data_IF_469442618384
#
_entry.id   IF_469442618384
#
_cell.length_a   1.000
_cell.length_b   1.000
_cell.length_c   1.000
_cell.angle_alpha   90.00
_cell.angle_beta   90.00
_cell.angle_gamma   90.00
#
_symmetry.space_group_name_H-M   'P 1'
#
loop_
_entity.id
_entity.type
_entity.pdbx_description
1 polymer ?
#
# COMPACT_ATOMS: atom_id res chain seq x y z
N UNK A 1 -13.99 15.23 -4.44
CA UNK A 1 -14.32 14.39 -5.24
C UNK A 1 -14.24 14.76 -6.48
N UNK A 2 -14.04 14.23 -8.18
CA UNK A 2 -13.40 14.52 -9.20
C UNK A 2 -14.81 13.96 -10.46
N UNK A 3 -14.70 14.04 -11.46
CA UNK A 3 -15.58 13.50 -12.44
C UNK A 3 -15.05 12.17 -12.89
N UNK A 4 -16.37 11.63 -12.40
CA UNK A 4 -16.19 10.31 -12.94
C UNK A 4 -15.63 9.85 -14.38
N UNK A 5 -16.40 10.58 -15.71
CA UNK A 5 -16.36 10.66 -16.58
C UNK A 5 -14.64 10.77 -17.13
N UNK A 6 -14.26 11.89 -16.50
CA UNK A 6 -12.49 11.84 -16.65
C UNK A 6 -11.61 11.14 -15.97
N UNK A 7 -12.27 10.36 -14.67
CA UNK A 7 -11.38 9.39 -13.72
C UNK A 7 -11.24 7.86 -15.22
N UNK A 8 -12.52 7.61 -15.96
CA UNK A 8 -12.56 6.74 -16.95
C UNK A 8 -11.53 6.99 -17.77
N UNK A 9 -11.49 7.93 -18.67
CA UNK A 9 -10.03 8.44 -19.47
C UNK A 9 -8.59 8.16 -18.45
N UNK A 10 -8.46 8.95 -17.57
CA UNK A 10 -7.48 8.89 -16.63
C UNK A 10 -6.81 7.49 -16.41
N UNK A 11 -8.03 6.30 -15.81
CA UNK A 11 -7.66 5.24 -15.28
C UNK A 11 -7.35 4.21 -16.40
N UNK A 12 -8.14 4.23 -17.97
CA UNK A 12 -7.66 3.70 -18.78
C UNK A 12 -6.51 2.49 -19.26
N UNK A 13 -5.56 3.70 -19.24
CA UNK A 13 -3.95 2.85 -19.30
C UNK A 13 -3.80 2.11 -17.98
N UNK A 14 -4.20 2.16 -16.91
CA UNK A 14 -4.08 1.30 -15.43
C UNK A 14 -4.91 -0.51 -16.04
N UNK A 15 -6.37 0.38 -16.26
CA UNK A 15 -6.94 -1.10 -16.49
C UNK A 15 -6.64 -1.87 -17.86
N UNK A 16 -5.61 -1.46 -18.55
CA UNK A 16 -4.94 -2.22 -19.72
C UNK A 16 -3.50 -2.76 -19.30
N UNK A 17 -2.89 -2.60 -17.89
CA UNK A 17 -1.69 -2.80 -17.43
C UNK A 17 -1.44 -4.43 -17.50
N UNK A 18 -2.53 -5.06 -17.35
CA UNK A 18 -2.42 -7.02 -17.65
C UNK A 18 -3.75 -7.58 -18.08
N UNK A 19 -3.68 -8.41 -18.65
CA UNK A 19 -4.84 -9.28 -19.56
C UNK A 19 -5.26 -10.13 -18.06
N UNK A 20 -4.14 -10.77 -17.17
CA UNK A 20 -4.50 -11.26 -15.51
C UNK A 20 -5.24 -10.63 -14.50
N UNK A 21 -5.75 -9.60 -14.55
CA UNK A 21 -6.08 -8.43 -13.98
C UNK A 21 -7.93 -9.29 -13.37
N UNK A 22 -8.03 -8.48 -11.93
CA UNK A 22 -9.49 -8.20 -12.02
C UNK A 22 -9.49 -6.82 -11.61
N UNK A 23 -10.24 -6.49 -12.31
CA UNK A 23 -10.95 -4.66 -12.67
C UNK A 23 -12.28 -4.54 -11.68
N UNK A 24 -11.90 -3.60 -10.91
CA UNK A 24 -13.06 -3.19 -9.37
C UNK A 24 -12.78 -1.57 -9.63
N UNK A 25 -12.14 -1.43 -10.70
CA UNK A 25 -12.03 0.68 -10.79
C UNK A 25 -13.67 0.72 -11.16
N UNK A 26 -14.24 2.08 -10.63
CA UNK A 26 -14.93 2.33 -11.04
C UNK A 26 -15.94 3.15 -9.77
N UNK A 27 -17.11 4.29 -10.34
CA UNK A 27 -17.27 5.21 -9.26
C UNK A 27 -17.88 4.55 -8.05
N UNK A 28 -17.51 5.16 -6.86
CA UNK A 28 -17.92 4.69 -5.58
C UNK A 28 -17.72 5.68 -4.68
N UNK A 29 -18.68 5.71 -4.12
CA UNK A 29 -19.53 6.26 -2.66
C UNK A 29 -18.15 6.85 -2.00
N UNK A 30 -17.32 7.79 -1.43
CA UNK A 30 -16.21 8.05 -0.53
C UNK A 30 -16.21 7.33 0.42
N UNK A 31 -17.36 7.54 1.18
CA UNK A 31 -17.35 6.59 2.71
C UNK A 31 -17.31 4.94 1.75
N UNK A 32 -17.34 4.19 1.17
CA UNK A 32 -17.25 3.38 0.53
C UNK A 32 -15.80 2.85 0.46
N UNK A 33 -15.42 3.84 -0.08
CA UNK A 33 -13.70 3.37 -0.61
C UNK A 33 -12.86 3.59 0.75
N UNK A 34 -13.15 4.46 1.25
CA UNK A 34 -12.49 4.23 2.86
C UNK A 34 -12.66 3.15 3.73
N UNK A 35 -13.73 2.01 3.32
CA UNK A 35 -14.19 0.98 4.02
C UNK A 35 -13.55 -0.09 3.36
N UNK A 36 -12.99 -0.24 2.61
CA UNK A 36 -12.65 -1.10 1.53
C UNK A 36 -11.54 -2.17 2.62
N UNK A 37 -10.70 -1.73 3.12
CA UNK A 37 -9.82 -1.83 4.07
C UNK A 37 -10.59 -2.77 5.13
N UNK A 38 -11.57 -2.03 5.72
CA UNK A 38 -12.17 -2.88 6.82
C UNK A 38 -12.18 -4.61 7.20
N UNK A 39 -12.69 -5.05 6.25
CA UNK A 39 -12.60 -6.95 5.88
C UNK A 39 -11.08 -7.25 6.41
N UNK A 40 -9.78 -6.65 5.63
CA UNK A 40 -8.92 -6.64 5.71
C UNK A 40 -8.16 -7.13 6.75
N UNK A 41 -8.59 -6.35 8.24
CA UNK A 41 -8.02 -5.86 9.19
C UNK A 41 -9.77 -6.03 10.33
N UNK A 42 -9.94 -7.19 10.43
CA UNK A 42 -10.61 -7.75 11.27
C UNK A 42 -9.98 -7.79 12.61
N UNK A 43 -10.75 -7.46 13.65
CA UNK A 43 -10.38 -7.82 15.43
C UNK A 43 -9.46 -9.00 15.81
N UNK A 44 -8.45 -8.90 16.26
CA UNK A 44 -7.60 -9.95 17.29
C UNK A 44 -6.74 -10.49 16.32
N UNK A 45 -6.28 -9.79 15.41
CA UNK A 45 -4.99 -10.15 14.46
C UNK A 45 -3.89 -9.93 15.12
N UNK A 46 -3.29 -10.54 15.04
CA UNK A 46 -1.51 -9.97 15.59
C UNK A 46 -1.13 -9.53 14.25
N UNK A 47 0.04 -7.96 14.72
CA UNK A 47 0.66 -7.68 13.16
C UNK A 47 2.11 -6.80 13.47
N UNK A 48 2.71 -7.33 12.49
CA UNK A 48 4.13 -6.66 12.83
C UNK A 48 4.90 -6.07 11.05
N UNK A 49 4.30 -4.66 11.65
CA UNK A 49 4.95 -3.82 10.85
C UNK A 49 5.83 -2.97 10.14
N UNK A 50 6.58 -2.98 8.98
CA UNK A 50 8.00 -2.04 8.61
C UNK A 50 7.70 -1.30 7.50
N UNK A 51 8.17 0.09 7.83
CA UNK A 51 7.83 0.95 6.65
C UNK A 51 9.21 1.49 6.46
N UNK A 52 8.98 2.00 5.34
CA UNK A 52 10.54 2.58 4.65
C UNK A 52 9.64 4.00 3.63
N UNK A 53 10.40 4.95 3.66
CA UNK A 53 10.43 5.83 2.64
C UNK A 53 11.43 5.95 1.82
N UNK A 54 11.05 6.46 0.57
CA UNK A 54 11.91 6.33 -0.76
C UNK A 54 11.53 7.45 -1.71
N UNK A 55 12.49 7.53 -2.18
CA UNK A 55 12.28 8.81 -3.36
C UNK A 55 12.25 7.81 -4.79
N UNK A 56 12.96 7.15 -4.98
CA UNK A 56 12.62 6.07 -6.02
C UNK A 56 12.03 4.49 -5.61
N UNK A 57 11.53 4.00 -6.27
CA UNK A 57 11.72 2.69 -6.03
C UNK A 57 11.84 1.72 -7.65
N UNK A 58 13.33 1.14 -7.34
CA UNK A 58 14.29 0.52 -8.55
C UNK A 58 14.00 -1.02 -8.61
N UNK A 59 13.90 -1.83 -9.47
CA UNK A 59 13.78 -2.98 -9.32
C UNK A 59 14.49 -3.63 -8.65
N UNK A 60 15.68 -3.55 -8.19
CA UNK A 60 16.06 -4.32 -6.72
C UNK A 60 15.68 -4.46 -5.96
N UNK A 61 14.78 -3.25 -5.59
CA UNK A 61 13.74 -3.14 -4.04
C UNK A 61 13.04 -3.83 -4.27
N UNK A 62 12.20 -3.66 -5.46
CA UNK A 62 11.05 -4.14 -5.74
C UNK A 62 11.22 -5.94 -5.31
N UNK A 63 12.17 -6.37 -6.03
CA UNK A 63 12.36 -7.89 -6.52
C UNK A 63 13.13 -8.43 -4.86
N UNK A 64 13.74 -7.57 -4.05
CA UNK A 64 13.88 -7.76 -3.36
C UNK A 64 12.90 -8.04 -1.94
N UNK A 65 12.00 -7.29 -1.78
CA UNK A 65 10.62 -7.19 -1.34
C UNK A 65 9.61 -8.59 -1.45
N UNK A 66 9.44 -8.64 -3.08
CA UNK A 66 8.52 -9.74 -3.73
C UNK A 66 9.18 -11.07 -2.67
N UNK A 67 10.62 -11.22 -3.42
CA UNK A 67 11.31 -12.42 -2.50
C UNK A 67 11.03 -12.93 -1.18
N UNK A 68 11.06 -11.82 -0.20
CA UNK A 68 10.78 -11.90 0.82
C UNK A 68 8.67 -12.18 0.98
N UNK A 69 8.22 -11.54 0.42
CA UNK A 69 7.21 -11.88 0.68
C UNK A 69 6.40 -13.20 0.19
N UNK A 70 7.08 -13.37 -0.94
CA UNK A 70 6.87 -15.18 -1.43
C UNK A 70 7.32 -16.37 -0.69
N UNK A 71 8.15 -15.79 0.73
CA UNK A 71 8.35 -16.86 1.50
C UNK A 71 8.06 -16.46 2.58
N UNK A 72 6.95 -15.73 3.19
CA UNK A 72 6.13 -14.93 4.20
C UNK A 72 5.34 -16.12 4.78
N UNK A 73 5.19 -16.54 5.73
CA UNK A 73 4.61 -17.84 6.48
C UNK A 73 2.89 -17.74 6.78
N UNK A 74 2.62 -16.32 6.60
CA UNK A 74 1.77 -15.65 6.57
C UNK A 74 0.11 -15.09 5.68
N UNK A 75 -0.45 -16.15 5.12
CA UNK A 75 -0.83 -16.01 3.92
C UNK A 75 -2.12 -14.57 3.72
N UNK A 76 -1.94 -13.94 5.13
CA UNK A 76 -2.95 -12.96 5.35
C UNK A 76 -2.09 -11.47 5.16
N UNK A 77 -0.67 -11.58 5.05
CA UNK A 77 0.60 -10.54 5.12
C UNK A 77 0.06 -9.56 3.78
N UNK A 78 0.34 -8.28 3.94
CA UNK A 78 0.17 -7.31 2.78
C UNK A 78 1.19 -7.04 2.56
N UNK A 79 1.70 -6.26 0.93
CA UNK A 79 2.53 -5.47 1.08
C UNK A 79 2.41 -4.35 -0.23
N UNK A 80 2.66 -3.69 0.14
CA UNK A 80 1.98 -1.89 0.18
C UNK A 80 3.35 -0.74 -0.60
N UNK A 81 2.72 -0.79 -1.60
CA UNK A 81 3.65 0.43 -2.26
C UNK A 81 3.19 2.04 -3.29
N UNK A 82 3.39 2.91 -1.77
CA UNK A 82 1.82 3.79 -2.24
C UNK A 82 2.81 4.93 -2.35
N UNK A 83 2.43 5.63 -3.79
CA UNK A 83 2.91 6.52 -4.26
C UNK A 83 1.94 7.96 -3.56
N UNK A 84 2.88 8.67 -3.17
CA UNK A 84 2.25 9.57 -2.03
C UNK A 84 2.35 11.28 -2.79
N UNK A 85 2.92 11.26 -4.58
CA UNK A 85 2.57 12.52 -4.87
C UNK A 85 3.35 13.71 -4.35
N UNK A 86 2.93 14.61 -5.07
CA UNK A 86 3.49 15.69 -4.60
C UNK A 86 2.42 16.67 -3.70
N UNK A 87 1.48 16.49 -3.17
CA UNK A 87 0.65 17.43 -2.44
C UNK A 87 1.33 17.39 -0.73
N UNK A 88 2.40 16.61 -0.65
CA UNK A 88 2.58 16.23 0.74
C UNK A 88 4.30 16.67 0.70
N UNK A 89 5.17 16.70 -0.86
CA UNK A 89 6.05 17.77 -0.65
C UNK A 89 5.81 19.17 -1.14
N UNK A 90 4.86 19.48 -1.17
CA UNK A 90 4.35 21.05 -1.65
C UNK A 90 4.63 22.07 -0.22
N UNK A 91 4.39 21.16 1.08
CA UNK A 91 4.71 22.23 2.26
C UNK A 91 6.10 21.79 2.55
N UNK A 92 5.96 23.07 2.83
CA UNK A 92 7.97 23.51 3.84
C UNK A 92 8.08 22.58 4.75
N UNK A 93 9.26 21.57 4.61
CA UNK A 93 9.98 21.28 6.18
C UNK A 93 10.19 22.40 7.33
N UNK A 94 9.75 23.47 7.31
CA UNK A 94 9.51 24.07 8.05
C UNK A 94 8.38 24.43 8.58
N UNK A 95 7.11 24.82 7.58
CA UNK A 95 5.92 24.57 8.33
C UNK A 95 5.52 23.34 9.63
N UNK A 96 6.00 22.76 9.60
CA UNK A 96 5.47 21.71 10.40
C UNK A 96 6.63 20.39 11.06
N UNK A 97 6.49 19.66 12.16
CA UNK A 97 7.21 18.54 12.33
C UNK A 97 6.83 17.58 11.39
N UNK A 98 6.21 17.25 10.22
CA UNK A 98 6.35 16.03 9.53
C UNK A 98 6.85 15.72 8.98
N UNK A 99 8.08 14.86 8.95
CA UNK A 99 9.31 14.81 8.09
C UNK A 99 9.37 14.10 6.88
N UNK A 100 10.16 14.09 5.99
CA UNK A 100 10.51 13.13 4.95
C UNK A 100 9.49 12.87 3.71
N UNK A 101 9.08 14.74 3.62
CA UNK A 101 8.00 15.16 3.00
C UNK A 101 8.33 14.89 1.01
N UNK A 102 9.75 14.71 0.84
CA UNK A 102 10.20 14.40 -0.58
C UNK A 102 10.07 13.33 -0.58
N UNK A 103 9.96 12.19 0.04
CA UNK A 103 9.69 10.38 -0.32
C UNK A 103 8.40 10.49 -1.50
N UNK A 104 8.62 9.82 -2.27
CA UNK A 104 7.62 9.95 -3.28
C UNK A 104 6.86 8.81 -3.43
N UNK A 105 7.58 7.44 -2.66
CA UNK A 105 6.98 6.07 -2.27
C UNK A 105 7.41 5.73 -0.46
N UNK A 106 6.02 5.06 -0.27
CA UNK A 106 6.32 4.18 1.05
C UNK A 106 6.02 3.03 0.97
N UNK A 107 7.20 2.15 1.18
CA UNK A 107 6.80 0.67 1.20
C UNK A 107 6.40 0.41 2.50
N UNK A 108 5.21 -0.43 2.71
CA UNK A 108 4.95 -0.97 3.88
C UNK A 108 5.05 -2.33 3.72
N UNK A 109 5.53 -3.13 4.87
CA UNK A 109 5.57 -4.52 5.06
C UNK A 109 4.22 -4.76 6.08
N UNK A 110 3.43 -5.55 5.95
CA UNK A 110 2.01 -5.68 6.79
C UNK A 110 2.04 -6.94 7.17
N UNK A 111 3.05 -7.61 7.82
CA UNK A 111 2.96 -8.96 8.42
C UNK A 111 1.90 -9.09 9.51
N UNK A 112 0.56 -9.82 9.48
CA UNK A 112 -0.26 -10.37 10.19
C UNK A 112 -0.47 -11.68 10.25
N UNK A 113 -0.63 -12.47 11.79
CA UNK A 113 -1.63 -13.76 11.86
C UNK A 113 -2.59 -13.73 12.81
N UNK A 114 -3.23 -15.00 12.94
CA UNK A 114 -4.36 -15.18 13.89
C UNK A 114 -3.89 -15.56 15.24
N UNK A 115 -2.95 -16.35 14.92
CA UNK A 115 -2.49 -17.38 16.30
C UNK A 115 -0.65 -16.98 16.84
N UNK A 116 -1.24 -16.33 18.11
CA UNK A 116 0.06 -16.09 19.12
C UNK A 116 1.09 -16.83 18.81
N UNK A 117 1.10 -18.23 18.74
CA UNK A 117 1.91 -18.97 18.87
C UNK A 117 3.27 -19.24 17.17
N UNK A 118 2.27 -18.44 16.53
CA UNK A 118 3.00 -18.25 15.35
C UNK A 118 4.11 -16.73 14.91
N UNK A 119 4.20 -16.16 16.58
CA UNK A 119 5.03 -15.02 16.41
C UNK A 119 6.25 -14.53 16.16
N UNK A 120 6.97 -15.91 16.86
CA UNK A 120 8.60 -15.64 16.08
C UNK A 120 8.86 -16.05 14.72
N UNK A 121 7.82 -16.73 13.73
CA UNK A 121 8.00 -16.79 12.59
C UNK A 121 7.66 -15.58 11.88
N UNK A 122 6.92 -14.88 12.07
CA UNK A 122 6.24 -13.23 11.96
C UNK A 122 6.82 -12.22 12.03
N UNK A 123 7.92 -12.17 13.32
CA UNK A 123 8.61 -10.94 13.70
C UNK A 123 9.83 -10.40 13.07
N UNK A 124 10.38 -11.72 12.16
CA UNK A 124 11.49 -11.39 11.86
C UNK A 124 12.20 -10.08 10.90
#
# INVERSE_FOLDING_TARGET
MGDPEEGEVELAPVKQISASKVDMMGPIPYTALQALADPLNPPHLNNHWKNQFMDDLKDETVEAVRKYFLTSTSPISELHFEYVGKGVSEVSEEENTFGHRKAKWIVNIVVKWDDPRHTEANVS
#
